data_IF_437630528940
#
_entry.id   IF_437630528940
#
_cell.length_a   1.000
_cell.length_b   1.000
_cell.length_c   1.000
_cell.angle_alpha   90.00
_cell.angle_beta   90.00
_cell.angle_gamma   90.00
#
_symmetry.space_group_name_H-M   'P 1'
#
loop_
_entity.id
_entity.type
_entity.pdbx_description
1 polymer ?
#
# COMPACT_ATOMS: atom_id res chain seq x y z
N UNK A 1 -9.40 -14.27 2.07
CA UNK A 1 -9.26 -15.35 1.90
C UNK A 1 -8.46 -15.93 0.29
N UNK A 2 -7.43 -16.26 0.56
CA UNK A 2 -6.76 -16.73 -0.35
C UNK A 2 -7.19 -18.47 -1.23
N UNK A 3 -7.36 -18.23 -2.14
CA UNK A 3 -7.73 -19.70 -2.76
C UNK A 3 -6.94 -20.14 -3.57
N UNK A 4 -6.33 -21.48 -3.12
CA UNK A 4 -5.39 -22.13 -4.21
C UNK A 4 -6.25 -23.11 -5.19
N UNK A 5 -6.27 -23.41 -6.45
CA UNK A 5 -6.73 -24.70 -7.19
C UNK A 5 -7.85 -24.58 -7.34
N UNK A 6 -8.27 -23.27 -7.81
CA UNK A 6 -9.87 -22.76 -8.48
C UNK A 6 -9.41 -23.42 -9.90
N UNK A 7 -10.31 -23.56 -10.63
CA UNK A 7 -10.36 -23.83 -12.10
C UNK A 7 -10.25 -22.65 -12.67
N UNK A 8 -9.66 -22.72 -13.31
CA UNK A 8 -8.85 -21.77 -14.60
C UNK A 8 -10.00 -20.96 -15.47
N UNK A 9 -11.18 -21.03 -15.35
CA UNK A 9 -12.23 -19.80 -16.17
C UNK A 9 -12.08 -18.90 -16.39
N UNK A 10 -12.66 -17.61 -16.96
CA UNK A 10 -13.04 -16.43 -17.38
C UNK A 10 -14.28 -16.14 -16.28
N UNK A 11 -13.95 -15.19 -15.59
CA UNK A 11 -14.79 -14.55 -14.21
C UNK A 11 -16.40 -14.76 -15.29
N UNK A 12 -17.49 -14.59 -14.52
CA UNK A 12 -18.61 -13.99 -14.63
C UNK A 12 -19.69 -15.90 -14.17
N UNK A 13 -20.69 -15.77 -14.60
CA UNK A 13 -22.13 -16.28 -14.01
C UNK A 13 -22.30 -17.57 -14.04
N UNK A 14 -21.02 -18.61 -14.66
CA UNK A 14 -21.09 -20.00 -14.49
C UNK A 14 -19.07 -20.20 -14.21
N UNK A 15 -18.49 -19.78 -13.60
CA UNK A 15 -17.25 -19.71 -13.64
C UNK A 15 -17.30 -20.57 -12.06
N UNK A 16 -16.36 -21.21 -11.71
CA UNK A 16 -15.99 -22.29 -10.51
C UNK A 16 -16.12 -20.81 -9.23
N UNK A 17 -15.34 -19.91 -9.02
CA UNK A 17 -15.11 -18.78 -8.04
C UNK A 17 -16.79 -18.11 -8.00
N UNK A 18 -17.14 -18.17 -8.99
CA UNK A 18 -18.50 -16.99 -8.99
C UNK A 18 -19.70 -18.00 -8.63
N UNK A 19 -19.47 -19.48 -8.86
CA UNK A 19 -20.59 -20.76 -7.89
C UNK A 19 -19.90 -21.30 -6.16
N UNK A 20 -18.87 -20.69 -6.23
CA UNK A 20 -18.60 -21.11 -4.85
C UNK A 20 -18.92 -19.45 -3.48
N UNK A 21 -18.61 -18.29 -4.28
CA UNK A 21 -19.02 -16.98 -4.00
C UNK A 21 -21.09 -17.02 -3.68
N UNK A 22 -21.66 -17.43 -4.78
CA UNK A 22 -22.86 -17.62 -4.53
C UNK A 22 -23.24 -18.67 -3.29
N UNK A 23 -22.65 -19.82 -3.48
CA UNK A 23 -23.20 -20.77 -2.34
C UNK A 23 -22.60 -19.96 -1.00
N UNK A 24 -21.42 -19.78 -0.76
CA UNK A 24 -21.29 -18.48 0.30
C UNK A 24 -22.30 -18.01 0.43
N UNK A 25 -22.80 -16.82 -0.39
CA UNK A 25 -23.89 -16.12 0.10
C UNK A 25 -25.35 -16.80 0.49
N UNK A 26 -25.65 -17.61 -0.31
CA UNK A 26 -26.81 -18.09 0.05
C UNK A 26 -26.63 -18.99 1.46
N UNK A 27 -25.58 -19.48 2.08
CA UNK A 27 -25.93 -19.60 3.68
C UNK A 27 -24.81 -18.66 4.59
N UNK A 28 -24.49 -17.45 3.94
CA UNK A 28 -24.14 -16.23 5.31
C UNK A 28 -24.99 -15.08 4.80
N UNK A 29 -25.72 -15.09 3.98
CA UNK A 29 -26.84 -14.16 3.12
C UNK A 29 -26.22 -13.14 2.11
N UNK A 30 -26.95 -12.99 0.79
CA UNK A 30 -26.70 -12.59 -0.41
C UNK A 30 -25.83 -11.41 0.18
N UNK A 31 -24.65 -10.56 -0.97
CA UNK A 31 -23.73 -10.22 -0.85
C UNK A 31 -22.56 -9.65 0.34
N UNK A 32 -23.07 -11.41 0.96
CA UNK A 32 -22.12 -11.17 2.21
C UNK A 32 -20.08 -11.39 1.49
N UNK A 33 -20.31 -12.14 0.25
CA UNK A 33 -18.50 -12.38 -0.03
C UNK A 33 -18.81 -11.94 -1.46
N UNK A 34 -17.93 -11.17 -1.88
CA UNK A 34 -17.38 -11.00 -3.42
C UNK A 34 -15.82 -11.56 -3.71
N UNK A 35 -15.42 -11.59 -5.09
CA UNK A 35 -14.55 -11.97 -5.62
C UNK A 35 -13.46 -10.98 -6.33
N UNK A 36 -12.26 -11.14 -5.92
CA UNK A 36 -11.23 -10.26 -7.35
C UNK A 36 -11.15 -10.52 -8.64
N UNK A 37 -11.66 -9.69 -9.54
CA UNK A 37 -11.67 -10.18 -10.69
C UNK A 37 -10.75 -9.96 -11.24
N UNK A 38 -9.92 -10.82 -11.84
CA UNK A 38 -8.60 -11.22 -12.10
C UNK A 38 -9.04 -12.00 -13.79
N UNK A 39 -10.19 -12.38 -13.97
CA UNK A 39 -10.09 -13.20 -14.96
C UNK A 39 -9.42 -14.71 -15.15
N UNK A 40 -9.08 -15.55 -16.37
CA UNK A 40 -8.43 -16.44 -16.48
C UNK A 40 -6.86 -15.89 -16.18
N UNK A 41 -5.91 -16.48 -15.44
CA UNK A 41 -4.40 -16.12 -15.29
C UNK A 41 -3.72 -17.53 -15.85
N UNK A 42 -2.43 -16.64 -16.41
CA UNK A 42 -1.75 -18.23 -16.81
C UNK A 42 -2.02 -19.11 -17.85
N UNK A 43 -2.00 -20.20 -18.00
CA UNK A 43 -1.83 -21.55 -18.92
C UNK A 43 -2.45 -22.57 -18.03
N UNK A 44 -2.19 -23.15 -17.24
CA UNK A 44 -2.71 -24.16 -16.32
C UNK A 44 -4.20 -24.31 -15.98
N UNK A 45 -4.65 -25.22 -15.90
CA UNK A 45 -6.19 -25.88 -15.53
C UNK A 45 -6.89 -25.01 -13.93
N UNK A 46 -5.73 -24.66 -13.31
CA UNK A 46 -6.40 -23.98 -12.19
C UNK A 46 -5.45 -22.77 -11.72
N UNK A 47 -6.18 -21.96 -11.13
CA UNK A 47 -5.38 -20.37 -10.74
C UNK A 47 -5.67 -20.36 -9.44
N UNK A 48 -5.14 -19.25 -8.74
CA UNK A 48 -5.34 -18.37 -7.44
C UNK A 48 -6.18 -17.55 -7.31
N UNK A 49 -7.12 -17.44 -6.46
CA UNK A 49 -8.17 -16.29 -6.38
C UNK A 49 -8.22 -15.72 -5.02
N UNK A 50 -8.91 -14.50 -4.79
CA UNK A 50 -9.31 -13.57 -3.40
C UNK A 50 -10.68 -13.52 -3.45
N UNK A 51 -11.24 -14.29 -2.27
CA UNK A 51 -12.44 -13.89 -1.68
C UNK A 51 -12.17 -13.11 -0.70
N UNK A 52 -13.17 -12.08 -0.50
CA UNK A 52 -13.47 -11.10 0.74
C UNK A 52 -14.88 -10.92 1.05
N UNK A 53 -14.98 -10.06 2.09
CA UNK A 53 -16.20 -9.28 2.50
C UNK A 53 -16.21 -7.99 2.39
N UNK A 54 -17.17 -7.50 1.85
CA UNK A 54 -16.86 -5.88 1.11
C UNK A 54 -17.96 -5.15 1.72
N UNK A 55 -18.53 -5.97 3.18
CA UNK A 55 -19.06 -5.16 4.25
C UNK A 55 -17.99 -5.23 5.09
N UNK A 56 -16.48 -5.53 5.17
CA UNK A 56 -15.73 -4.97 6.04
C UNK A 56 -14.11 -4.45 5.48
N UNK A 57 -14.11 -5.08 3.94
CA UNK A 57 -12.77 -4.46 3.54
C UNK A 57 -13.54 -3.71 1.58
N UNK A 58 -12.69 -3.03 1.28
CA UNK A 58 -12.78 -2.43 -0.13
C UNK A 58 -11.57 -2.06 -0.98
N UNK A 59 -11.60 -3.10 -2.11
CA UNK A 59 -10.22 -3.06 -2.84
C UNK A 59 -9.75 -1.81 -3.12
N UNK A 60 -8.45 -1.46 -3.24
CA UNK A 60 -8.25 -0.21 -3.46
C UNK A 60 -7.45 -0.79 -4.79
N UNK A 61 -7.47 -0.04 -5.68
CA UNK A 61 -7.31 -0.05 -6.96
C UNK A 61 -7.51 -1.31 -8.22
N UNK A 62 -6.99 -1.89 -8.69
CA UNK A 62 -7.04 -3.09 -9.73
C UNK A 62 -6.38 -3.66 -9.17
N UNK A 63 -6.85 -5.14 -9.28
CA UNK A 63 -5.60 -6.45 -9.04
C UNK A 63 -4.58 -6.28 -9.72
N UNK A 64 -3.72 -6.95 -9.75
CA UNK A 64 -2.18 -7.14 -10.21
C UNK A 64 -2.05 -8.76 -10.58
N UNK A 65 -1.72 -9.26 -11.24
CA UNK A 65 -1.35 -10.61 -11.34
C UNK A 65 0.09 -10.92 -12.06
N UNK A 66 1.07 -11.32 -11.71
CA UNK A 66 2.71 -11.57 -11.87
C UNK A 66 2.47 -13.02 -12.78
N UNK A 67 2.01 -12.90 -14.21
CA UNK A 67 2.37 -13.48 -15.11
C UNK A 67 3.53 -13.61 -16.39
N UNK A 68 4.67 -13.20 -15.83
CA UNK A 68 5.91 -13.00 -16.44
C UNK A 68 6.62 -14.23 -16.61
N UNK A 69 7.86 -14.68 -17.48
CA UNK A 69 8.27 -15.67 -17.47
C UNK A 69 9.20 -15.96 -16.35
N UNK A 70 9.69 -14.75 -15.78
CA UNK A 70 10.95 -14.44 -14.77
C UNK A 70 10.18 -15.17 -13.31
N UNK A 71 9.09 -15.29 -12.91
CA UNK A 71 7.89 -16.02 -12.36
C UNK A 71 7.68 -17.03 -12.77
N UNK A 72 6.97 -17.19 -13.72
CA UNK A 72 6.16 -18.60 -13.94
C UNK A 72 7.67 -19.75 -14.41
N UNK A 73 8.18 -19.26 -15.10
CA UNK A 73 9.44 -20.54 -15.53
C UNK A 73 10.35 -19.65 -15.35
N UNK A 74 10.95 -19.96 -14.09
CA UNK A 74 12.49 -18.56 -13.69
C UNK A 74 13.79 -19.01 -14.36
N UNK A 75 13.68 -20.71 -14.59
CA UNK A 75 14.37 -21.33 -15.32
C UNK A 75 14.40 -21.57 -16.94
N UNK A 76 13.72 -20.98 -17.47
CA UNK A 76 13.51 -21.25 -18.53
C UNK A 76 13.36 -22.82 -19.37
N UNK A 77 12.62 -23.28 -18.54
CA UNK A 77 11.88 -24.48 -19.24
C UNK A 77 10.80 -25.01 -20.20
N UNK A 78 10.49 -23.38 -20.85
CA UNK A 78 9.72 -23.91 -22.17
C UNK A 78 8.56 -23.39 -21.90
N UNK A 79 8.16 -23.98 -20.54
CA UNK A 79 6.63 -23.53 -19.93
C UNK A 79 6.52 -23.20 -18.86
N UNK A 80 5.30 -22.60 -18.28
CA UNK A 80 5.16 -22.57 -16.63
C UNK A 80 5.05 -23.29 -16.13
N UNK A 81 5.34 -23.13 -14.83
CA UNK A 81 5.69 -24.40 -13.78
C UNK A 81 5.04 -23.49 -12.65
N UNK A 82 5.48 -22.34 -12.09
CA UNK A 82 4.03 -21.49 -11.09
C UNK A 82 2.79 -20.87 -11.39
N UNK A 83 1.87 -21.13 -10.91
CA UNK A 83 0.88 -20.06 -10.98
C UNK A 83 0.92 -18.78 -11.03
N UNK A 84 0.17 -17.87 -11.87
CA UNK A 84 0.75 -16.80 -11.50
C UNK A 84 -0.08 -15.92 -10.69
N UNK A 85 0.93 -15.62 -9.77
CA UNK A 85 0.43 -15.08 -8.20
C UNK A 85 -0.65 -13.75 -8.67
N UNK A 86 -1.28 -13.25 -7.40
CA UNK A 86 -2.39 -12.43 -7.76
C UNK A 86 -2.61 -11.78 -6.29
N UNK A 87 -1.99 -10.23 -6.51
CA UNK A 87 -1.98 -9.11 -5.52
C UNK A 87 -3.15 -8.26 -5.71
N UNK A 88 -4.11 -8.17 -4.32
CA UNK A 88 -4.66 -7.14 -4.47
C UNK A 88 -4.63 -5.79 -2.91
N UNK A 89 -4.20 -4.86 -2.75
CA UNK A 89 -4.54 -4.36 -1.94
C UNK A 89 -6.14 -3.76 -1.51
N UNK A 90 -6.29 -4.02 0.28
CA UNK A 90 -7.71 -3.83 0.82
C UNK A 90 -7.42 -2.82 1.65
N UNK A 91 -8.54 -1.74 2.04
CA UNK A 91 -8.74 -1.03 3.11
C UNK A 91 -10.04 -1.37 3.65
N UNK A 92 -9.83 -0.98 4.75
CA UNK A 92 -10.81 -1.44 6.28
C UNK A 92 -11.82 -0.26 5.89
N UNK A 93 -13.23 -0.92 5.08
CA UNK A 93 -13.92 0.20 5.27
C UNK A 93 -15.28 0.29 5.81
N UNK A 94 -15.40 -0.86 6.74
CA UNK A 94 -16.27 -1.05 8.10
C UNK A 94 -15.97 0.03 9.03
N UNK A 95 -16.81 1.21 9.51
CA UNK A 95 -16.12 2.41 10.20
C UNK A 95 -16.70 1.63 11.98
N UNK A 96 -17.22 0.72 11.74
CA UNK A 96 -17.29 0.02 13.57
C UNK A 96 -15.98 -0.47 13.07
N UNK A 97 -15.17 -0.80 12.71
CA UNK A 97 -13.80 -1.43 12.75
C UNK A 97 -12.72 -0.78 13.26
N UNK A 98 -11.83 -0.68 14.13
CA UNK A 98 -10.96 -0.14 14.99
C UNK A 98 -9.89 0.15 14.15
N UNK A 99 -9.59 -0.35 13.04
CA UNK A 99 -8.65 -0.55 11.55
C UNK A 99 -8.89 0.28 10.71
N UNK A 100 -9.85 0.83 10.89
CA UNK A 100 -10.86 1.68 9.96
C UNK A 100 -9.35 3.11 8.92
N UNK A 101 -10.07 2.69 7.63
CA UNK A 101 -8.56 3.39 6.94
C UNK A 101 -7.24 2.43 6.74
N UNK A 102 -7.08 1.71 7.56
CA UNK A 102 -5.69 0.66 7.51
C UNK A 102 -6.05 0.35 6.25
N UNK A 103 -4.75 0.20 5.58
CA UNK A 103 -4.69 -0.64 3.97
C UNK A 103 -3.44 -1.84 4.49
N UNK A 104 -3.34 -2.55 3.27
CA UNK A 104 -2.95 -3.75 3.32
C UNK A 104 -2.85 -4.46 1.99
N UNK A 105 -1.65 -5.00 1.47
CA UNK A 105 -1.88 -5.96 0.29
C UNK A 105 -1.77 -7.70 0.48
N UNK A 106 -2.74 -7.98 0.14
CA UNK A 106 -2.83 -9.38 -0.01
C UNK A 106 -2.00 -9.95 -0.96
N UNK A 107 -1.39 -10.95 -1.41
CA UNK A 107 -0.68 -11.54 -2.71
C UNK A 107 -0.82 -13.01 -2.31
N UNK A 108 -1.66 -13.80 -2.90
CA UNK A 108 -1.73 -14.83 -3.26
C UNK A 108 -0.69 -15.85 -4.11
N UNK A 109 -0.29 -16.59 -3.55
CA UNK A 109 0.65 -17.40 -4.25
C UNK A 109 0.48 -19.38 -4.60
N UNK A 110 0.57 -19.62 -5.98
CA UNK A 110 0.75 -21.30 -5.91
C UNK A 110 1.89 -21.63 -6.58
N UNK A 111 3.20 -22.13 -5.99
CA UNK A 111 4.67 -22.35 -6.62
C UNK A 111 4.51 -23.34 -7.14
N UNK A 112 5.30 -23.98 -7.86
CA UNK A 112 5.20 -25.60 -8.32
C UNK A 112 5.60 -26.95 -7.38
N UNK A 113 4.57 -27.56 -7.55
CA UNK A 113 4.55 -28.87 -6.66
C UNK A 113 5.68 -29.47 -6.51
N UNK A 114 6.16 -30.40 -5.67
CA UNK A 114 7.23 -31.10 -5.57
C UNK A 114 6.95 -32.84 -6.43
N UNK A 115 5.65 -32.87 -6.72
CA UNK A 115 5.51 -34.62 -7.71
C UNK A 115 6.27 -34.41 -9.00
N UNK A 116 6.67 -33.74 -9.21
CA UNK A 116 7.29 -33.87 -10.80
C UNK A 116 8.21 -33.25 -10.53
N UNK A 117 9.23 -33.55 -11.78
CA UNK A 117 10.81 -32.76 -11.93
C UNK A 117 10.97 -31.80 -13.21
N UNK A 118 11.63 -31.27 -12.76
CA UNK A 118 12.34 -29.91 -13.53
C UNK A 118 13.19 -29.88 -14.38
N UNK A 119 14.17 -31.27 -13.74
CA UNK A 119 14.95 -31.83 -14.37
C UNK A 119 16.56 -31.01 -14.13
N UNK A 120 17.98 -31.48 -14.23
CA UNK A 120 18.57 -31.75 -13.59
C UNK A 120 19.24 -30.20 -13.74
N UNK A 121 19.71 -29.41 -12.26
CA UNK A 121 20.00 -28.30 -12.44
C UNK A 121 19.14 -27.64 -11.67
N UNK A 122 17.78 -28.17 -11.39
CA UNK A 122 16.01 -27.56 -10.93
C UNK A 122 16.66 -28.31 -9.20
N UNK A 123 16.15 -29.60 -10.30
CA UNK A 123 15.87 -30.55 -9.00
C UNK A 123 16.80 -30.75 -7.76
N UNK A 124 16.39 -31.06 -6.59
CA UNK A 124 17.72 -31.01 -5.80
C UNK A 124 17.38 -32.18 -5.18
N UNK A 125 18.53 -33.40 -5.64
CA UNK A 125 18.53 -34.75 -5.05
C UNK A 125 19.52 -35.01 -3.70
N UNK A 126 19.93 -33.56 -3.14
CA UNK A 126 21.31 -33.71 -2.37
C UNK A 126 21.08 -33.32 -0.89
N UNK A 127 19.87 -32.28 -0.40
CA UNK A 127 19.52 -31.74 0.49
C UNK A 127 18.27 -31.78 0.78
N UNK A 128 17.89 -32.55 0.14
CA UNK A 128 16.01 -33.19 0.38
C UNK A 128 14.95 -32.25 0.10
N UNK A 129 15.20 -31.04 -0.45
CA UNK A 129 14.62 -30.01 -1.17
C UNK A 129 13.43 -30.55 -2.13
N UNK A 130 14.01 -31.43 -2.80
CA UNK A 130 13.10 -32.05 -3.88
C UNK A 130 12.65 -31.35 -5.25
N UNK A 131 12.01 -31.91 -6.10
CA UNK A 131 11.82 -31.60 -7.19
C UNK A 131 11.85 -30.13 -7.31
N UNK A 132 11.91 -29.71 -7.99
CA UNK A 132 11.59 -28.17 -9.04
C UNK A 132 12.60 -26.64 -8.28
N UNK A 133 13.13 -27.43 -6.91
CA UNK A 133 13.74 -26.12 -5.81
C UNK A 133 13.76 -25.15 -6.47
N UNK A 134 14.96 -25.19 -7.51
CA UNK A 134 15.43 -23.99 -8.15
C UNK A 134 14.13 -23.26 -9.15
N UNK A 135 13.45 -23.69 -9.16
CA UNK A 135 12.07 -22.90 -9.84
C UNK A 135 11.20 -22.27 -9.08
N UNK A 136 11.34 -23.07 -7.45
CA UNK A 136 10.67 -22.19 -6.65
C UNK A 136 11.32 -21.45 -6.06
N UNK A 137 12.32 -21.48 -6.07
CA UNK A 137 13.76 -20.34 -5.64
C UNK A 137 13.46 -19.20 -6.45
N UNK A 138 13.57 -19.29 -7.63
CA UNK A 138 13.74 -18.27 -8.72
C UNK A 138 12.11 -17.30 -8.98
N UNK A 139 10.90 -18.45 -8.47
CA UNK A 139 9.76 -17.39 -8.49
C UNK A 139 9.47 -16.81 -7.52
N UNK A 140 10.14 -17.35 -5.90
CA UNK A 140 10.02 -16.05 -4.91
C UNK A 140 11.02 -15.02 -4.89
N UNK A 141 12.27 -15.43 -5.97
CA UNK A 141 12.97 -14.01 -5.85
C UNK A 141 12.08 -12.96 -6.82
N UNK A 142 11.85 -13.58 -8.11
CA UNK A 142 10.84 -12.67 -9.16
C UNK A 142 9.81 -11.94 -8.26
N UNK A 143 9.38 -12.60 -7.02
CA UNK A 143 7.94 -12.33 -6.34
C UNK A 143 8.49 -11.28 -5.66
N UNK A 144 9.49 -11.33 -4.83
CA UNK A 144 9.68 -10.07 -4.03
C UNK A 144 10.30 -9.40 -4.79
N UNK A 145 10.95 -9.13 -5.84
CA UNK A 145 11.34 -8.19 -6.61
C UNK A 145 10.28 -7.24 -7.24
N UNK A 146 8.85 -8.20 -8.31
CA UNK A 146 7.40 -7.51 -8.02
C UNK A 146 7.05 -7.07 -6.84
N UNK A 147 6.88 -6.89 -5.27
CA UNK A 147 6.35 -6.24 -4.50
C UNK A 147 6.90 -5.21 -4.26
N UNK A 148 8.34 -5.35 -4.59
CA UNK A 148 9.21 -4.14 -3.85
C UNK A 148 9.27 -2.54 -5.15
N UNK A 149 8.36 -2.84 -6.13
CA UNK A 149 8.03 -2.22 -6.85
C UNK A 149 6.00 -1.13 -6.94
N UNK A 150 5.73 -1.58 -5.55
CA UNK A 150 4.32 -1.50 -5.52
C UNK A 150 3.66 -2.07 -6.44
N UNK A 151 2.88 -2.84 -7.15
CA UNK A 151 2.23 -3.08 -7.76
C UNK A 151 1.42 -3.07 -7.97
N UNK A 152 0.65 -2.69 -7.18
CA UNK A 152 -0.70 -2.14 -6.88
C UNK A 152 -1.20 -0.58 -6.83
N UNK A 153 -0.40 -0.13 -6.85
CA UNK A 153 0.16 1.31 -7.24
C UNK A 153 -0.23 2.00 -6.11
N UNK A 154 0.09 1.87 -4.52
CA UNK A 154 -0.53 2.33 -3.09
C UNK A 154 -0.18 3.81 -3.30
N UNK A 155 1.01 4.15 -3.68
CA UNK A 155 1.26 5.43 -4.11
C UNK A 155 0.57 6.59 -4.40
N UNK A 156 0.14 6.11 -5.62
CA UNK A 156 -1.36 6.83 -6.24
C UNK A 156 -2.53 6.62 -5.55
N UNK A 157 -2.69 5.03 -5.04
CA UNK A 157 -3.94 5.32 -4.62
C UNK A 157 -4.63 5.44 -3.14
N UNK A 158 -3.46 5.53 -2.45
CA UNK A 158 -3.32 5.77 -0.62
C UNK A 158 -2.67 7.40 -0.81
N UNK A 159 -1.80 7.71 -1.68
CA UNK A 159 -1.19 9.02 -0.84
C UNK A 159 0.06 8.61 -0.43
N UNK A 160 0.43 7.69 -0.30
CA UNK A 160 1.99 7.45 -0.04
C UNK A 160 1.55 5.48 -0.13
N UNK A 161 3.18 5.01 -0.29
CA UNK A 161 3.44 3.64 -0.57
C UNK A 161 2.95 3.04 0.68
N UNK A 162 2.53 1.60 0.75
CA UNK A 162 1.83 1.34 1.80
C UNK A 162 2.97 -0.13 1.69
N UNK A 163 3.68 -0.50 2.42
CA UNK A 163 4.49 -1.49 2.83
C UNK A 163 3.86 -3.10 3.36
N UNK A 164 2.60 -2.89 3.52
CA UNK A 164 2.32 -3.95 4.59
C UNK A 164 1.48 -4.90 3.29
N UNK A 165 3.02 -6.05 3.24
CA UNK A 165 2.74 -6.93 2.46
C UNK A 165 2.19 -8.58 3.54
N UNK A 166 1.03 -9.22 3.05
CA UNK A 166 0.69 -10.60 3.41
C UNK A 166 0.37 -11.75 1.94
N UNK A 167 1.90 -12.68 2.28
CA UNK A 167 1.79 -13.29 1.31
C UNK A 167 1.21 -14.35 1.61
N UNK A 168 -0.03 -15.00 1.10
CA UNK A 168 -0.31 -16.69 1.60
C UNK A 168 -0.49 -17.43 0.42
N UNK A 169 -0.41 -19.07 0.92
CA UNK A 169 -0.73 -19.90 -0.16
C UNK A 169 0.31 -21.05 0.10
N UNK A 170 0.15 -22.21 -1.44
CA UNK A 170 1.03 -23.06 -1.07
C UNK A 170 2.40 -22.73 -1.32
N UNK A 171 3.40 -22.60 -0.93
CA UNK A 171 4.63 -22.18 -1.45
C UNK A 171 5.53 -23.33 -2.30
N UNK A 172 4.53 -25.03 -1.58
CA UNK A 172 5.14 -26.24 -1.84
C UNK A 172 6.35 -26.43 -1.32
N UNK A 173 6.67 -26.02 -0.26
CA UNK A 173 8.43 -25.95 0.53
C UNK A 173 8.18 -25.23 1.85
N UNK A 174 9.19 -26.66 2.02
CA UNK A 174 8.95 -26.13 3.96
C UNK A 174 10.30 -25.10 4.40
N UNK A 175 9.93 -24.54 5.37
CA UNK A 175 10.21 -23.47 6.44
C UNK A 175 11.32 -23.17 6.11
N UNK A 176 12.47 -24.22 6.02
CA UNK A 176 13.98 -24.60 5.92
C UNK A 176 14.46 -24.17 4.36
N UNK A 177 13.53 -24.51 3.64
CA UNK A 177 13.94 -24.82 2.24
C UNK A 177 14.69 -23.41 0.91
N UNK A 178 15.52 -23.26 0.25
CA UNK A 178 15.75 -21.77 -0.48
C UNK A 178 14.69 -21.12 -0.61
N UNK A 179 13.54 -21.61 -1.46
CA UNK A 179 12.51 -20.88 -1.43
C UNK A 179 11.88 -19.92 -0.57
N UNK A 180 11.80 -20.41 0.79
CA UNK A 180 11.40 -19.69 1.78
C UNK A 180 12.62 -18.45 2.13
N UNK A 181 13.77 -19.06 2.32
CA UNK A 181 14.78 -18.22 2.51
C UNK A 181 15.20 -16.65 2.08
N UNK A 182 14.59 -16.87 0.55
CA UNK A 182 14.63 -15.80 -0.33
C UNK A 182 13.75 -14.37 0.43
N UNK A 183 12.74 -15.09 1.06
CA UNK A 183 11.43 -14.21 1.86
C UNK A 183 12.50 -13.60 3.09
N UNK A 184 12.82 -14.59 3.86
CA UNK A 184 13.43 -14.10 4.92
C UNK A 184 14.76 -13.01 4.90
N UNK A 185 15.56 -13.61 3.86
CA UNK A 185 16.20 -13.10 3.32
C UNK A 185 16.23 -11.06 3.33
N UNK A 186 15.02 -10.81 2.82
CA UNK A 186 14.60 -10.11 1.94
C UNK A 186 13.67 -9.40 3.32
N UNK A 187 14.04 -9.54 4.46
CA UNK A 187 12.83 -8.52 5.51
C UNK A 187 11.41 -9.27 5.55
N UNK A 188 10.97 -10.12 4.96
CA UNK A 188 9.57 -10.43 5.34
C UNK A 188 10.03 -11.92 6.72
N UNK A 189 8.40 -12.90 6.95
CA UNK A 189 8.92 -13.48 7.95
C UNK A 189 7.18 -14.17 8.44
N UNK A 190 7.45 -15.28 8.27
CA UNK A 190 6.61 -16.50 8.67
C UNK A 190 6.06 -16.17 9.56
N UNK A 191 4.55 -16.44 9.77
CA UNK A 191 3.75 -16.13 10.75
C UNK A 191 3.64 -17.23 11.09
N UNK A 192 3.19 -18.64 10.73
CA UNK A 192 3.09 -19.56 11.58
C UNK A 192 5.06 -19.97 11.74
N UNK A 193 4.71 -21.21 12.79
CA UNK A 193 5.60 -21.89 13.51
C UNK A 193 6.94 -22.67 12.71
N UNK A 194 7.82 -22.25 12.78
CA UNK A 194 8.51 -23.38 11.75
C UNK A 194 8.73 -25.27 11.89
N UNK A 195 7.45 -25.39 13.11
CA UNK A 195 7.45 -26.79 13.36
C UNK A 195 6.07 -27.16 13.59
N UNK A 196 5.28 -25.71 12.41
CA UNK A 196 3.36 -26.22 11.99
C UNK A 196 3.98 -27.43 10.49
N UNK A 197 2.48 -27.70 10.67
CA UNK A 197 2.41 -28.46 9.52
C UNK A 197 0.66 -28.13 8.77
N UNK A 198 0.62 -28.42 7.49
CA UNK A 198 -0.48 -28.39 6.71
C UNK A 198 -1.02 -29.52 5.71
N UNK A 199 0.06 -30.17 5.81
CA UNK A 199 0.02 -32.10 4.52
C UNK A 199 0.74 -32.47 5.28
N UNK A 200 -0.09 -33.51 4.61
CA UNK A 200 0.88 -35.28 4.70
C UNK A 200 1.01 -35.93 3.48
N UNK A 201 2.02 -36.18 3.21
CA UNK A 201 2.21 -37.02 2.05
C UNK A 201 3.18 -38.28 2.49
N UNK A 202 2.98 -39.09 1.68
CA UNK A 202 2.92 -40.95 2.06
C UNK A 202 3.28 -41.27 3.28
N UNK A 203 2.89 -40.03 4.59
CA UNK A 203 2.83 -40.37 6.19
C UNK A 203 3.64 -39.93 6.76
N UNK A 204 4.64 -38.76 6.05
CA UNK A 204 5.73 -37.69 6.40
C UNK A 204 4.59 -36.16 6.27
N UNK A 205 4.52 -35.72 7.65
CA UNK A 205 3.86 -34.05 7.69
C UNK A 205 4.98 -33.14 7.58
N UNK A 206 4.67 -32.15 7.42
CA UNK A 206 4.84 -30.81 6.50
C UNK A 206 4.21 -29.87 6.02
N UNK A 207 4.56 -28.68 6.20
CA UNK A 207 4.07 -27.31 5.88
C UNK A 207 4.37 -26.86 4.79
N UNK A 208 3.72 -26.69 3.59
CA UNK A 208 3.86 -26.34 2.62
C UNK A 208 2.80 -25.22 2.25
N UNK A 209 1.63 -25.15 2.90
CA UNK A 209 0.92 -23.63 2.95
C UNK A 209 1.30 -22.71 4.37
N UNK A 210 2.05 -21.80 3.70
CA UNK A 210 2.81 -20.39 4.63
C UNK A 210 2.09 -19.04 4.55
N UNK A 211 2.07 -18.53 5.70
CA UNK A 211 1.26 -17.08 5.67
C UNK A 211 2.76 -15.95 6.02
N UNK A 212 3.41 -15.47 5.06
CA UNK A 212 4.15 -14.84 4.66
C UNK A 212 4.49 -13.17 5.19
N UNK A 213 4.68 -12.36 6.00
CA UNK A 213 4.63 -10.81 6.15
C UNK A 213 5.52 -10.14 5.69
N UNK A 214 5.39 -8.92 5.16
CA UNK A 214 6.85 -8.21 5.18
C UNK A 214 7.06 -7.17 6.70
N UNK A 215 8.41 -6.80 6.93
CA UNK A 215 8.21 -6.35 8.22
C UNK A 215 7.68 -5.38 8.82
N UNK A 216 6.76 -4.52 8.33
CA UNK A 216 6.12 -3.83 8.62
C UNK A 216 4.83 -3.71 9.49
N UNK A 217 3.92 -5.52 8.42
CA UNK A 217 2.38 -6.00 8.79
C UNK A 217 3.13 -6.92 9.19
N UNK A 218 4.25 -7.07 10.00
CA UNK A 218 4.49 -8.54 10.83
C UNK A 218 4.13 -7.71 12.29
N UNK A 219 4.43 -6.68 12.56
CA UNK A 219 4.30 -6.05 13.80
C UNK A 219 2.29 -5.76 13.96
N UNK A 220 1.76 -6.35 12.97
CA UNK A 220 0.45 -5.65 13.43
C UNK A 220 -0.50 -7.09 12.95
N UNK A 221 0.55 -8.66 13.41
CA UNK A 221 -0.08 -9.35 13.65
C UNK A 221 -0.61 -9.59 14.85
N UNK A 222 -1.97 -10.03 14.89
CA UNK A 222 -2.21 -11.07 16.57
C UNK A 222 -1.90 -11.89 16.85
N UNK A 223 -1.89 -12.91 15.75
CA UNK A 223 -1.22 -14.54 15.63
C UNK A 223 -1.72 -15.15 14.39
N UNK A 224 -1.27 -16.11 14.11
CA UNK A 224 -1.54 -16.90 13.07
C UNK A 224 -1.18 -18.20 13.30
N UNK A 225 -2.03 -19.52 13.00
CA UNK A 225 -2.41 -20.92 13.25
C UNK A 225 -2.59 -21.81 11.89
N UNK A 226 -2.31 -22.81 11.63
CA UNK A 226 -2.94 -23.99 11.05
C UNK A 226 -4.28 -24.10 11.43
N UNK A 227 -5.23 -24.27 10.61
CA UNK A 227 -6.61 -24.63 11.26
C UNK A 227 -6.72 -26.35 10.33
N UNK A 228 -6.22 -27.53 11.70
CA UNK A 228 -6.66 -28.81 11.32
C UNK A 228 -7.69 -29.06 11.21
N UNK A 229 -7.69 -29.39 10.02
CA UNK A 229 -9.27 -30.04 9.51
C UNK A 229 -8.98 -30.75 8.39
N UNK A 230 -8.18 -31.13 7.60
CA UNK A 230 -7.96 -31.75 6.35
C UNK A 230 -7.29 -32.33 6.39
N UNK A 231 -5.28 -31.52 6.92
CA UNK A 231 -4.34 -32.89 6.56
C UNK A 231 -4.24 -34.07 7.66
N UNK A 232 -4.87 -34.07 8.60
CA UNK A 232 -5.16 -35.27 9.72
C UNK A 232 -5.93 -36.34 9.03
N UNK A 233 -6.96 -35.75 8.47
CA UNK A 233 -8.37 -36.62 7.61
C UNK A 233 -7.76 -37.95 6.26
N UNK A 234 -7.88 -38.90 6.29
CA UNK A 234 -7.79 -39.84 5.94
C UNK A 234 -8.57 -39.57 4.27
N UNK A 235 -7.62 -39.90 3.41
CA UNK A 235 -7.69 -39.13 1.84
C UNK A 235 -9.20 -39.98 1.19
N UNK A 236 -9.71 -41.62 2.52
CA UNK A 236 -10.75 -41.96 2.03
C UNK A 236 -12.26 -41.25 2.51
N UNK A 237 -11.89 -39.96 3.20
CA UNK A 237 -13.12 -38.96 3.53
C UNK A 237 -13.26 -37.90 2.47
N UNK A 238 -12.51 -37.80 1.70
CA UNK A 238 -12.74 -36.96 0.71
C UNK A 238 -13.74 -36.55 -0.10
N UNK A 239 -14.17 -35.24 -0.64
CA UNK A 239 -15.17 -35.53 -1.88
C UNK A 239 -15.22 -36.02 -3.38
N UNK A 240 -14.23 -36.78 -3.73
CA UNK A 240 -13.66 -37.80 -4.55
C UNK A 240 -14.99 -38.39 -4.99
N UNK A 241 -15.58 -38.74 -6.18
CA UNK A 241 -17.26 -39.53 -6.27
C UNK A 241 -16.47 -41.14 -6.81
N UNK A 242 -17.83 -41.94 -7.24
CA UNK A 242 -17.79 -42.93 -7.55
C UNK A 242 -17.17 -43.61 -9.05
N UNK A 243 -17.03 -42.80 -9.86
CA UNK A 243 -17.43 -42.91 -11.07
C UNK A 243 -15.56 -42.73 -11.40
N UNK A 244 -15.17 -43.88 -12.09
CA UNK A 244 -13.61 -43.66 -12.26
C UNK A 244 -13.77 -43.22 -13.93
N UNK A 245 -13.06 -41.91 -13.97
CA UNK A 245 -12.49 -40.89 -14.88
C UNK A 245 -11.71 -41.15 -15.93
N UNK A 246 -11.63 -41.37 -17.40
CA UNK A 246 -10.65 -42.04 -17.98
C UNK A 246 -9.31 -41.26 -17.82
N UNK A 247 -8.47 -41.99 -17.41
CA UNK A 247 -6.91 -41.66 -16.84
C UNK A 247 -6.67 -41.23 -15.31
N UNK A 248 -7.90 -41.19 -14.75
CA UNK A 248 -7.66 -41.25 -13.19
C UNK A 248 -7.34 -42.59 -12.87
N UNK A 249 -6.53 -42.70 -11.54
CA UNK A 249 -6.22 -44.12 -10.90
C UNK A 249 -7.56 -44.94 -9.98
N UNK A 250 -7.13 -45.95 -9.90
CA UNK A 250 -8.36 -46.68 -9.80
C UNK A 250 -8.25 -46.76 -8.11
N UNK A 251 -7.51 -45.68 -7.57
CA UNK A 251 -8.05 -45.75 -6.00
C UNK A 251 -8.64 -44.41 -5.88
N UNK A 252 -8.41 -43.44 -6.53
CA UNK A 252 -9.30 -42.04 -6.86
C UNK A 252 -10.70 -42.40 -6.62
N UNK A 253 -10.94 -43.22 -7.75
CA UNK A 253 -12.79 -43.42 -7.34
C UNK A 253 -13.13 -44.23 -5.93
N UNK A 254 -14.31 -43.47 -5.53
CA UNK A 254 -14.75 -44.11 -4.27
C UNK A 254 -15.37 -45.52 -4.23
N UNK A 255 -15.86 -46.60 -3.58
CA UNK A 255 -16.11 -47.79 -3.24
C UNK A 255 -17.85 -47.59 -3.38
N UNK A 256 -18.82 -47.74 -4.67
CA UNK A 256 -20.05 -47.81 -4.76
C UNK A 256 -20.90 -47.96 -3.49
N UNK A 257 -20.08 -49.15 -2.83
CA UNK A 257 -20.74 -50.23 -2.09
C UNK A 257 -20.79 -49.52 -0.30
N UNK A 258 -19.56 -48.41 -0.29
CA UNK A 258 -19.70 -48.18 1.10
C UNK A 258 -19.22 -46.31 1.01
N UNK A 259 -20.27 -45.82 0.81
CA UNK A 259 -19.98 -43.95 0.96
C UNK A 259 -19.07 -43.70 2.39
N UNK A 260 -17.54 -43.29 2.31
CA UNK A 260 -17.14 -42.92 3.21
C UNK A 260 -17.14 -41.43 3.13
N UNK A 261 -18.08 -40.81 1.83
CA UNK A 261 -17.44 -39.14 2.51
C UNK A 261 -18.60 -38.46 3.69
N UNK A 262 -18.24 -37.66 4.06
CA UNK A 262 -18.91 -37.10 5.03
C UNK A 262 -19.30 -35.41 4.94
N UNK A 263 -20.51 -35.14 4.76
CA UNK A 263 -20.45 -33.58 4.60
C UNK A 263 -20.37 -32.42 5.66
N UNK A 264 -19.37 -32.76 6.71
CA UNK A 264 -19.10 -32.00 7.29
C UNK A 264 -17.70 -31.11 6.69
N UNK A 265 -17.10 -30.14 7.63
CA UNK A 265 -15.94 -29.22 7.31
C UNK A 265 -14.63 -30.33 7.05
N UNK A 266 -14.13 -31.10 7.70
CA UNK A 266 -13.22 -32.24 7.64
C UNK A 266 -13.04 -32.81 5.90
N UNK A 267 -11.83 -33.15 5.57
CA UNK A 267 -11.36 -33.20 4.63
C UNK A 267 -11.73 -32.94 3.57
N UNK A 268 -12.47 -31.55 3.16
CA UNK A 268 -12.47 -30.68 2.17
C UNK A 268 -11.55 -30.07 1.25
N UNK A 269 -10.22 -30.29 2.02
CA UNK A 269 -9.08 -30.40 0.81
C UNK A 269 -8.06 -31.44 1.91
N UNK A 270 -6.92 -31.75 0.86
CA UNK A 270 -6.17 -32.41 1.02
C UNK A 270 -4.54 -31.21 1.80
N UNK A 271 -5.07 -29.96 2.23
CA UNK A 271 -4.52 -29.28 2.74
C UNK A 271 -4.93 -28.59 4.26
N UNK A 272 -4.14 -28.24 5.12
CA UNK A 272 -4.98 -26.92 5.87
C UNK A 272 -5.18 -25.66 5.74
N UNK A 273 -6.11 -24.86 6.33
CA UNK A 273 -6.00 -23.24 5.91
C UNK A 273 -5.12 -22.44 6.93
N UNK A 274 -4.50 -21.51 6.76
CA UNK A 274 -3.77 -21.01 8.02
C UNK A 274 -4.38 -19.84 7.70
N UNK A 275 -4.92 -19.61 9.16
CA UNK A 275 -5.90 -18.43 9.58
C UNK A 275 -4.57 -17.41 10.43
N UNK A 276 -5.23 -16.23 10.05
CA UNK A 276 -4.45 -15.02 10.41
C UNK A 276 -5.39 -13.99 11.17
N UNK A 277 -4.89 -13.01 12.48
CA UNK A 277 -5.30 -12.14 12.73
C UNK A 277 -4.49 -11.17 12.95
N UNK A 278 -5.21 -9.69 12.19
CA UNK A 278 -4.23 -8.16 11.81
C UNK A 278 -4.93 -7.58 12.71
N UNK A 279 -4.37 -6.38 13.25
CA UNK A 279 -4.47 -5.33 14.33
C UNK A 279 -3.91 -4.37 13.64
N UNK A 280 -4.76 -3.55 12.10
CA UNK A 280 -3.38 -2.77 11.56
C UNK A 280 -3.66 -1.74 12.20
N UNK A 281 -2.21 -0.60 11.54
CA UNK A 281 -2.02 0.74 11.79
C UNK A 281 -2.69 1.72 10.92
N UNK A 282 -4.36 1.91 11.44
CA UNK A 282 -4.59 2.55 11.03
C UNK A 282 -4.11 4.20 10.55
N UNK A 283 -4.25 4.79 9.41
CA UNK A 283 -3.80 6.23 9.31
C UNK A 283 -4.55 7.20 10.37
N UNK A 284 -3.61 7.72 10.80
CA UNK A 284 -4.22 8.98 12.04
C UNK A 284 -5.39 9.75 11.24
N UNK A 285 -6.27 9.71 11.67
CA UNK A 285 -7.54 10.62 11.33
C UNK A 285 -7.68 11.44 10.97
N UNK A 286 -7.06 11.71 9.50
CA UNK A 286 -7.26 12.86 8.51
C UNK A 286 -8.58 14.02 9.32
N UNK A 287 -7.93 14.76 10.30
CA UNK A 287 -9.13 15.74 10.64
C UNK A 287 -9.73 16.33 9.79
N UNK A 288 -11.53 15.50 9.37
CA UNK A 288 -11.92 16.03 8.59
C UNK A 288 -12.27 17.55 8.76
N UNK A 289 -11.99 18.48 7.24
CA UNK A 289 -12.50 19.44 7.67
C UNK A 289 -13.90 19.68 7.33
N UNK A 290 -14.76 20.38 8.85
CA UNK A 290 -16.22 20.72 9.04
C UNK A 290 -16.24 22.36 7.81
N UNK A 291 -16.50 22.01 6.80
CA UNK A 291 -17.08 23.50 5.97
C UNK A 291 -17.48 24.44 6.77
N UNK A 292 -17.38 24.76 7.47
CA UNK A 292 -18.24 25.85 8.27
C UNK A 292 -17.46 27.59 7.26
N UNK A 293 -18.57 27.17 6.44
CA UNK A 293 -18.82 28.55 5.59
C UNK A 293 -16.95 29.03 4.74
N UNK A 294 -17.29 28.68 3.79
CA UNK A 294 -17.12 29.84 2.43
C UNK A 294 -16.66 31.11 2.66
N UNK A 295 -15.70 31.61 3.05
CA UNK A 295 -15.75 32.91 2.93
C UNK A 295 -15.48 33.65 1.29
N UNK A 296 -16.77 33.93 0.71
CA UNK A 296 -16.84 34.32 -0.59
C UNK A 296 -15.65 33.77 -1.65
N UNK A 297 -16.72 32.91 -2.93
CA UNK A 297 -15.39 32.85 -3.91
C UNK A 297 -15.55 34.00 -4.64
N UNK A 298 -14.77 34.90 -4.17
CA UNK A 298 -13.72 36.67 -5.03
C UNK A 298 -12.92 35.74 -6.03
N UNK A 299 -13.84 35.68 -7.28
CA UNK A 299 -12.74 35.35 -8.18
C UNK A 299 -11.94 36.89 -8.56
N UNK A 300 -11.40 37.40 -8.40
CA UNK A 300 -10.67 38.55 -8.42
C UNK A 300 -9.29 38.86 -7.45
N UNK A 301 -8.37 39.18 -8.88
CA UNK A 301 -7.22 39.46 -8.50
C UNK A 301 -6.57 40.73 -7.43
N UNK A 302 -7.10 40.18 -6.18
CA UNK A 302 -6.76 40.87 -5.02
C UNK A 302 -5.70 40.70 -4.26
N UNK A 303 -4.48 41.13 -3.96
CA UNK A 303 -3.33 40.69 -3.10
C UNK A 303 -3.77 41.02 -1.27
N UNK A 304 -3.51 39.94 -0.55
CA UNK A 304 -4.74 39.98 1.01
C UNK A 304 -3.99 40.29 1.85
N UNK A 305 -3.38 41.76 1.10
CA UNK A 305 -2.65 42.73 2.04
C UNK A 305 -3.07 43.20 3.42
N UNK A 306 -2.93 43.45 4.48
CA UNK A 306 -4.08 43.74 5.23
C UNK A 306 -5.41 42.52 5.50
N UNK A 307 -5.77 41.42 5.10
CA UNK A 307 -6.65 40.98 5.43
C UNK A 307 -6.65 39.86 6.43
N UNK A 308 -7.67 39.85 7.64
CA UNK A 308 -7.36 38.84 8.56
C UNK A 308 -8.67 37.31 8.25
N UNK A 309 -8.11 36.83 9.34
CA UNK A 309 -8.44 35.28 8.40
C UNK A 309 -9.05 35.09 9.86
N UNK A 310 -10.01 33.74 9.98
CA UNK A 310 -10.21 33.34 11.56
C UNK A 310 -10.36 31.87 11.10
N UNK A 311 -9.54 30.82 11.71
CA UNK A 311 -9.82 29.54 11.83
C UNK A 311 -10.38 28.91 12.86
N UNK A 312 -11.47 28.15 12.83
CA UNK A 312 -12.11 27.52 13.72
C UNK A 312 -13.20 28.87 14.61
N UNK A 313 -13.17 29.10 15.93
CA UNK A 313 -13.37 30.56 16.89
C UNK A 313 -12.35 31.13 17.08
N UNK A 314 -11.10 31.13 16.90
CA UNK A 314 -10.21 31.14 18.16
C UNK A 314 -8.71 31.79 17.71
N UNK A 315 -8.48 31.54 16.17
CA UNK A 315 -7.12 31.67 15.64
C UNK A 315 -7.35 32.87 14.61
N UNK A 316 -6.58 33.90 14.84
CA UNK A 316 -6.81 34.90 14.18
C UNK A 316 -5.67 35.53 13.09
N UNK A 317 -5.22 35.04 11.95
CA UNK A 317 -4.25 35.19 11.47
C UNK A 317 -4.50 36.40 10.69
N UNK A 318 -3.53 37.63 10.70
CA UNK A 318 -3.29 38.63 10.02
C UNK A 318 -1.96 38.98 8.69
N UNK A 319 -2.04 38.69 8.03
CA UNK A 319 -1.59 38.56 6.66
C UNK A 319 -0.92 40.37 6.00
N UNK A 320 0.33 40.54 6.17
CA UNK A 320 0.44 41.98 5.21
C UNK A 320 1.85 41.51 4.44
N UNK A 321 1.89 42.47 3.50
CA UNK A 321 2.92 42.25 2.35
C UNK A 321 3.25 43.47 2.04
N UNK A 322 4.94 43.51 2.47
CA UNK A 322 5.34 44.56 1.83
C UNK A 322 4.93 45.33 0.28
N UNK A 323 4.70 44.83 -0.67
CA UNK A 323 4.39 45.51 -1.93
C UNK A 323 2.96 44.48 -2.50
N UNK A 324 2.21 45.04 -2.89
CA UNK A 324 0.68 44.56 -4.17
C UNK A 324 1.39 43.53 -5.35
N UNK A 325 1.86 43.57 -5.83
CA UNK A 325 2.20 42.26 -6.82
C UNK A 325 4.00 42.39 -7.07
N UNK A 326 4.34 40.96 -7.06
CA UNK A 326 5.70 39.92 -7.41
C UNK A 326 5.97 40.63 -8.54
N UNK A 327 7.29 41.25 -8.38
CA UNK A 327 8.00 41.58 -9.68
C UNK A 327 9.58 41.33 -9.50
N UNK A 328 9.58 40.90 -10.68
CA UNK A 328 10.97 40.02 -10.49
C UNK A 328 12.91 40.80 -10.33
N UNK A 329 13.63 40.02 -9.73
CA UNK A 329 14.92 40.77 -9.00
C UNK A 329 14.56 41.47 -7.98
N UNK A 330 13.17 41.19 -6.93
CA UNK A 330 12.92 41.97 -5.96
C UNK A 330 13.09 40.74 -5.35
N UNK A 331 13.49 41.28 -3.39
CA UNK A 331 12.97 40.67 -2.50
C UNK A 331 11.76 41.15 -1.59
N UNK A 332 11.04 40.19 -1.83
CA UNK A 332 9.48 40.35 -1.10
C UNK A 332 9.47 40.36 0.55
N UNK A 333 9.08 40.43 1.19
CA UNK A 333 8.54 40.09 2.34
C UNK A 333 6.81 39.71 2.73
N UNK A 334 6.86 38.98 3.43
CA UNK A 334 5.36 38.50 3.58
C UNK A 334 5.26 38.88 5.80
N UNK A 335 4.76 39.05 6.04
CA UNK A 335 4.24 39.16 7.70
C UNK A 335 3.07 37.97 7.82
N UNK A 336 3.18 37.38 8.75
CA UNK A 336 1.94 36.57 9.05
C UNK A 336 1.99 36.57 10.21
N UNK A 337 1.11 36.89 11.21
CA UNK A 337 0.79 37.23 12.48
C UNK A 337 -0.34 36.18 13.01
N UNK A 338 -0.10 35.44 13.83
CA UNK A 338 -1.02 33.98 14.68
C UNK A 338 -0.95 34.63 15.68
N UNK A 339 -2.54 34.80 16.16
CA UNK A 339 -3.05 34.98 17.40
C UNK A 339 -3.40 33.86 18.03
N UNK A 340 -3.70 33.57 18.71
CA UNK A 340 -4.27 32.78 19.92
C UNK A 340 -5.42 33.65 20.87
N UNK A 341 -7.09 33.32 19.99
CA UNK A 341 -7.73 34.06 21.47
C UNK A 341 -8.26 33.85 22.05
N UNK A 342 -8.37 31.98 22.22
CA UNK A 342 -9.20 31.40 23.27
C UNK A 342 -7.90 30.18 24.14
N UNK A 343 -8.12 29.50 25.16
CA UNK A 343 -8.10 29.06 26.33
C UNK A 343 -7.79 27.13 25.54
N UNK A 344 -8.59 26.87 24.64
CA UNK A 344 -8.87 25.52 24.62
C UNK A 344 -8.45 25.29 22.70
N UNK A 345 -7.62 24.05 22.66
CA UNK A 345 -6.79 23.66 21.28
C UNK A 345 -8.34 23.41 20.15
N UNK A 346 -8.03 23.84 19.10
CA UNK A 346 -8.72 23.81 17.63
C UNK A 346 -7.42 23.08 16.90
N UNK A 347 -7.91 22.10 16.45
CA UNK A 347 -7.25 21.85 14.75
C UNK A 347 -7.77 22.02 13.79
N UNK A 348 -6.91 23.13 12.73
CA UNK A 348 -7.17 23.13 11.40
C UNK A 348 -6.36 22.94 10.75
N UNK A 349 -6.67 23.16 9.17
CA UNK A 349 -5.97 23.48 7.85
C UNK A 349 -6.52 24.59 7.21
N UNK A 350 -5.76 25.57 6.85
CA UNK A 350 -5.68 26.42 6.53
C UNK A 350 -4.41 26.83 4.95
N UNK A 351 -5.14 26.67 3.86
CA UNK A 351 -4.01 26.45 2.51
C UNK A 351 -4.52 27.67 2.01
N UNK A 352 -3.36 28.38 2.51
CA UNK A 352 -2.74 30.14 1.76
C UNK A 352 -2.33 29.92 0.30
N UNK A 353 -3.18 29.81 -0.67
CA UNK A 353 -2.88 30.13 -1.78
C UNK A 353 -2.06 31.59 -2.25
N UNK A 354 -0.78 31.92 -2.60
CA UNK A 354 -0.19 33.20 -3.14
C UNK A 354 0.13 33.17 -4.29
N UNK A 355 -0.10 34.62 -5.04
CA UNK A 355 0.14 34.41 -6.30
C UNK A 355 0.99 33.68 -7.17
N UNK A 356 1.33 32.44 -6.97
CA UNK A 356 1.67 31.65 -7.92
C UNK A 356 2.86 30.78 -7.15
N UNK A 357 3.44 31.17 -5.92
CA UNK A 357 4.75 30.80 -5.62
C UNK A 357 4.98 30.10 -4.03
N UNK A 358 3.76 30.08 -3.28
CA UNK A 358 4.29 28.89 -1.60
C UNK A 358 2.75 28.64 -1.79
N UNK A 359 2.65 27.41 -1.37
CA UNK A 359 1.73 26.84 -0.39
C UNK A 359 2.08 26.86 1.25
N UNK A 360 1.37 27.58 2.07
CA UNK A 360 1.24 27.64 3.47
C UNK A 360 0.20 26.73 4.37
N UNK A 361 0.25 25.37 4.82
CA UNK A 361 -0.30 24.81 5.64
C UNK A 361 0.01 25.17 6.97
N UNK A 362 -1.30 25.55 7.70
CA UNK A 362 -0.59 25.97 9.25
C UNK A 362 -1.84 24.58 9.77
N UNK A 363 -1.49 23.58 10.74
CA UNK A 363 -1.66 22.54 11.48
C UNK A 363 -1.38 23.09 12.59
N UNK A 364 -2.78 23.01 13.35
CA UNK A 364 -2.73 23.03 15.05
C UNK A 364 -2.88 21.48 15.82
N UNK A 365 -2.63 21.59 16.62
CA UNK A 365 -2.77 20.51 17.78
C UNK A 365 -3.57 20.69 18.51
N UNK A 366 -3.90 19.75 19.83
CA UNK A 366 -5.00 19.84 20.96
C UNK A 366 -3.71 20.56 22.12
N UNK A 367 -2.52 20.61 22.33
CA UNK A 367 -1.88 21.04 22.79
C UNK A 367 -1.55 22.44 22.59
N UNK A 368 -1.83 23.26 21.75
CA UNK A 368 -1.69 24.97 21.37
C UNK A 368 -0.59 24.83 20.03
N UNK A 369 -0.15 23.97 20.19
CA UNK A 369 1.48 23.37 18.88
C UNK A 369 0.46 24.26 17.06
N UNK A 370 1.29 24.96 17.27
CA UNK A 370 0.69 25.41 15.47
C UNK A 370 2.24 25.26 14.58
N UNK A 371 2.11 23.84 13.86
CA UNK A 371 2.96 23.36 12.77
C UNK A 371 2.66 24.72 11.83
N UNK A 372 3.74 25.44 10.86
CA UNK A 372 3.32 25.98 9.91
C UNK A 372 4.66 25.57 8.89
N UNK A 373 3.73 24.15 7.83
CA UNK A 373 4.54 24.03 6.96
C UNK A 373 4.36 24.82 5.92
N UNK A 374 5.26 25.21 5.25
CA UNK A 374 5.79 26.14 4.00
C UNK A 374 6.11 25.08 2.61
N UNK A 375 5.90 25.26 1.58
CA UNK A 375 6.22 25.01 0.05
C UNK A 375 6.19 25.33 -0.98
N UNK A 376 7.60 25.40 -1.70
CA UNK A 376 7.66 26.40 -2.50
C UNK A 376 7.05 25.18 -3.98
N UNK A 377 5.78 25.31 -4.90
CA UNK A 377 5.56 24.80 -5.76
C UNK A 377 6.38 24.90 -7.46
N UNK A 378 6.33 24.44 -7.38
CA UNK A 378 7.23 23.65 -8.64
C UNK A 378 6.37 24.43 -10.10
N UNK A 379 6.79 25.01 -10.93
CA UNK A 379 6.14 25.05 -12.37
C UNK A 379 6.16 24.28 -13.32
N UNK A 380 4.85 23.37 -13.55
CA UNK A 380 5.53 22.34 -14.59
C UNK A 380 4.28 22.66 -15.90
N UNK A 381 5.12 22.93 -17.31
CA UNK A 381 4.41 23.16 -18.24
C UNK A 381 3.12 24.08 -18.02
N UNK A 382 3.57 25.18 -17.13
CA UNK A 382 2.50 26.36 -17.17
C UNK A 382 1.26 26.01 -16.20
N UNK A 383 1.60 24.74 -15.29
CA UNK A 383 0.39 24.42 -14.42
C UNK A 383 1.18 24.52 -13.39
N UNK A 384 0.69 24.88 -12.39
CA UNK A 384 1.36 25.00 -10.90
C UNK A 384 1.20 22.88 -10.42
N UNK A 385 2.20 22.31 -9.67
CA UNK A 385 2.53 21.59 -9.05
C UNK A 385 3.41 21.25 -7.82
N UNK A 386 2.56 20.80 -6.56
CA UNK A 386 3.26 20.57 -5.71
C UNK A 386 4.65 19.52 -5.73
N UNK A 387 5.62 19.63 -5.87
CA UNK A 387 6.76 18.75 -5.87
C UNK A 387 6.83 17.21 -5.18
N UNK A 388 7.05 16.24 -5.62
CA UNK A 388 6.81 14.79 -4.95
C UNK A 388 7.64 14.63 -3.56
N UNK A 389 9.00 15.24 -3.54
CA UNK A 389 9.79 15.59 -2.58
C UNK A 389 10.23 17.26 -2.33
N UNK A 390 10.11 18.14 -1.45
CA UNK A 390 10.69 19.18 -1.49
C UNK A 390 11.04 19.49 0.00
N UNK A 391 12.16 20.37 -0.02
CA UNK A 391 12.38 20.61 1.32
C UNK A 391 11.22 21.33 2.06
N UNK A 392 10.57 20.71 2.74
CA UNK A 392 9.83 21.38 3.86
C UNK A 392 10.07 21.58 5.20
N UNK A 393 10.08 22.89 4.92
CA UNK A 393 10.42 23.64 6.20
C UNK A 393 9.07 23.51 7.40
N UNK A 394 9.38 22.89 8.20
CA UNK A 394 8.47 22.51 9.64
C UNK A 394 8.72 23.19 10.65
N UNK A 395 7.75 24.00 11.00
CA UNK A 395 8.44 24.54 12.29
C UNK A 395 7.03 24.82 13.21
N UNK A 396 7.15 23.88 14.58
CA UNK A 396 6.16 23.69 15.40
C UNK A 396 6.26 24.89 16.39
N UNK A 397 5.26 25.61 17.08
CA UNK A 397 5.15 26.24 17.52
C UNK A 397 4.17 26.59 18.58
N UNK A 398 4.34 26.49 19.87
CA UNK A 398 3.80 26.11 20.54
C UNK A 398 2.87 27.58 21.20
N UNK A 399 2.08 27.60 21.23
CA UNK A 399 1.17 28.91 21.70
C UNK A 399 0.19 28.78 22.76
N UNK A 400 0.51 29.70 23.77
CA UNK A 400 -0.13 29.73 24.86
C UNK A 400 -1.31 30.89 24.21
N UNK A 401 -2.51 31.17 25.52
CA UNK A 401 -3.85 31.65 25.24
C UNK A 401 -3.21 33.24 25.26
N UNK A 402 -3.65 34.26 24.53
CA UNK A 402 -3.38 35.64 24.20
C UNK A 402 -2.38 35.79 23.62
N UNK A 403 -1.15 34.70 23.27
CA UNK A 403 0.12 34.91 22.75
C UNK A 403 -0.18 35.09 21.28
N UNK A 404 0.80 35.53 20.50
CA UNK A 404 1.15 35.92 19.21
C UNK A 404 2.55 35.28 18.60
N UNK A 405 2.76 35.02 16.93
CA UNK A 405 3.75 34.63 16.57
C UNK A 405 3.70 35.14 15.16
N UNK A 406 4.76 35.40 15.18
CA UNK A 406 5.23 36.60 13.53
C UNK A 406 5.73 35.65 13.03
N UNK A 407 5.67 35.58 11.81
CA UNK A 407 6.35 34.75 10.50
C UNK A 407 6.49 35.39 9.50
N UNK A 408 7.96 36.09 9.35
CA UNK A 408 8.41 36.78 8.47
C UNK A 408 8.98 35.73 7.12
N UNK A 409 8.46 35.71 6.36
CA UNK A 409 8.82 34.88 5.09
C UNK A 409 9.27 35.88 3.69
N UNK A 410 10.91 35.84 3.86
CA UNK A 410 11.57 36.05 2.48
C UNK A 410 12.13 35.60 1.89
N UNK A 411 11.61 36.50 0.39
CA UNK A 411 11.88 35.22 -0.99
C UNK A 411 12.28 36.69 -2.01
N UNK A 412 12.99 35.88 -2.68
CA UNK A 412 14.26 36.86 -3.71
C UNK A 412 14.04 35.83 -5.34
N UNK A 413 13.44 36.53 -6.04
CA UNK A 413 13.01 36.17 -7.38
C UNK A 413 13.63 36.26 -8.61
N UNK A 414 14.92 35.76 -9.17
CA UNK A 414 15.75 35.99 -9.96
C UNK A 414 15.10 36.22 -10.91
N UNK A 415 15.98 37.44 -12.05
CA UNK A 415 15.62 37.71 -13.06
C UNK A 415 15.57 36.93 -14.33
N UNK A 416 16.06 35.94 -14.28
CA UNK A 416 16.48 34.63 -15.07
C UNK A 416 16.23 33.70 -14.57
N UNK A 417 15.10 32.87 -15.49
CA UNK A 417 13.97 31.76 -14.97
C UNK A 417 14.73 30.36 -15.04
N UNK A 418 15.81 30.54 -15.68
CA UNK A 418 16.48 29.13 -16.33
C UNK A 418 17.75 28.99 -15.25
N UNK A 419 17.59 27.49 -15.26
CA UNK A 419 18.88 26.94 -13.70
C UNK A 419 18.75 27.64 -12.77
N UNK A 420 17.94 28.96 -12.06
CA UNK A 420 18.49 29.35 -10.81
C UNK A 420 17.81 28.90 -9.55
N UNK A 421 18.24 28.95 -8.69
CA UNK A 421 17.38 28.67 -7.01
C UNK A 421 16.85 29.45 -6.78
N UNK A 422 15.52 29.23 -6.73
CA UNK A 422 14.84 30.02 -5.86
C UNK A 422 14.41 29.88 -4.73
N UNK A 423 15.30 30.64 -3.27
CA UNK A 423 15.79 30.57 -1.61
C UNK A 423 14.45 31.31 -1.18
N UNK A 424 13.78 30.74 -0.47
CA UNK A 424 12.64 31.62 0.83
C UNK A 424 13.21 31.26 2.30
N UNK A 425 13.23 32.12 2.87
CA UNK A 425 13.47 32.02 4.07
C UNK A 425 12.63 32.44 5.06
N UNK A 426 12.28 32.00 5.74
CA UNK A 426 10.96 31.94 6.86
C UNK A 426 11.69 32.44 8.63
N UNK A 427 11.60 33.77 9.20
CA UNK A 427 12.39 33.98 9.92
C UNK A 427 11.15 33.91 11.30
N UNK A 428 11.18 33.43 12.21
CA UNK A 428 9.95 33.40 13.11
C UNK A 428 10.38 33.85 14.76
N UNK A 429 9.60 34.98 15.04
CA UNK A 429 9.79 35.84 16.17
C UNK A 429 8.37 36.01 17.13
N UNK A 430 8.34 35.84 17.90
CA UNK A 430 7.69 36.23 19.36
C UNK A 430 7.86 36.17 20.68
N UNK A 431 6.88 36.31 21.49
CA UNK A 431 6.48 36.45 22.50
C UNK A 431 6.32 35.27 23.43
N UNK A 432 6.96 35.16 24.03
CA UNK A 432 6.27 33.47 25.01
C UNK A 432 7.05 34.19 26.61
N UNK A 433 6.18 34.04 27.46
CA UNK A 433 6.95 33.83 29.09
C UNK A 433 8.05 34.77 29.40
N UNK A 434 8.38 35.75 28.47
CA UNK A 434 9.42 36.75 28.15
C UNK A 434 10.49 36.16 27.88
N UNK A 435 10.75 34.81 27.13
CA UNK A 435 12.32 34.62 26.13
C UNK A 435 11.61 34.73 24.93
N UNK A 436 12.48 35.17 24.36
CA UNK A 436 12.63 35.02 22.66
C UNK A 436 12.80 33.60 21.81
N UNK A 437 12.45 33.09 21.63
CA UNK A 437 13.02 31.91 20.55
C UNK A 437 13.01 32.21 19.17
N UNK A 438 14.03 32.56 18.17
CA UNK A 438 14.57 33.11 17.31
C UNK A 438 14.73 31.68 16.76
N UNK A 439 13.81 31.05 15.84
CA UNK A 439 13.66 30.27 14.43
C UNK A 439 14.17 30.52 13.65
N UNK A 440 14.93 30.37 12.33
CA UNK A 440 14.96 30.34 11.04
C UNK A 440 15.12 28.97 10.60
N UNK A 441 14.20 29.12 9.41
CA UNK A 441 14.28 27.83 8.63
C UNK A 441 14.09 28.10 7.00
N UNK A 442 15.17 27.57 6.01
CA UNK A 442 14.99 28.15 4.36
C UNK A 442 14.52 27.20 3.96
N UNK A 443 13.93 27.14 2.85
CA UNK A 443 13.49 26.41 1.90
C UNK A 443 14.36 26.68 0.67
N UNK A 444 14.91 25.92 -0.51
CA UNK A 444 15.55 26.36 -1.64
C UNK A 444 14.97 25.44 -2.56
N UNK A 445 14.22 26.01 -3.59
CA UNK A 445 13.88 25.54 -4.95
C UNK A 445 14.26 25.73 -6.35
N UNK A 446 14.86 24.85 -6.75
CA UNK A 446 15.30 25.26 -8.23
C UNK A 446 14.71 25.03 -9.68
N UNK A 447 14.54 25.81 -10.13
CA UNK A 447 13.29 26.37 -11.19
C UNK A 447 13.76 25.36 -12.26
N UNK A 448 13.71 24.35 -12.63
CA UNK A 448 14.17 23.83 -14.04
C UNK A 448 12.83 23.28 -14.83
N UNK A 449 12.73 23.95 -15.99
CA UNK A 449 11.87 23.91 -17.21
C UNK A 449 12.26 23.22 -18.35
N UNK A 450 12.27 22.37 -18.64
CA UNK A 450 12.63 21.11 -20.07
C UNK A 450 11.12 22.57 -21.17
N UNK A 451 11.56 23.12 -22.04
CA UNK A 451 10.88 23.46 -22.99
C UNK A 451 11.08 22.22 -24.11
N UNK A 452 10.47 21.01 -25.02
CA UNK A 452 10.95 20.78 -26.07
C UNK A 452 10.94 22.08 -27.28
N UNK A 453 12.05 21.97 -27.72
CA UNK A 453 12.66 22.43 -29.07
C UNK A 453 11.45 22.71 -30.40
N UNK A 454 10.94 24.18 -30.43
CA UNK A 454 9.56 24.34 -31.50
C UNK A 454 9.53 23.33 -32.31
N UNK A 455 8.17 22.46 -32.45
CA UNK A 455 7.50 21.93 -33.51
C UNK A 455 7.08 20.15 -33.57
N UNK A 456 7.33 19.98 -31.66
CA UNK A 456 6.89 18.39 -31.85
C UNK A 456 6.15 18.14 -30.82
N UNK A 457 4.98 17.35 -31.12
CA UNK A 457 4.24 16.85 -29.89
C UNK A 457 4.77 15.94 -28.99
N UNK A 458 4.58 16.16 -27.47
CA UNK A 458 5.45 15.37 -26.74
C UNK A 458 4.83 14.21 -26.80
N UNK A 459 6.08 13.19 -26.78
CA UNK A 459 5.38 11.62 -26.23
C UNK A 459 5.81 11.60 -24.87
N UNK A 460 5.46 10.86 -24.15
CA UNK A 460 5.51 10.82 -22.39
C UNK A 460 6.52 10.05 -21.82
N UNK A 461 8.04 10.14 -21.50
CA UNK A 461 8.84 9.64 -20.57
C UNK A 461 9.53 10.22 -19.78
N UNK A 462 9.17 9.65 -18.87
CA UNK A 462 10.17 9.93 -17.30
C UNK A 462 11.65 10.28 -17.48
N UNK A 463 12.43 11.35 -16.66
CA UNK A 463 13.53 10.85 -16.38
C UNK A 463 14.10 11.84 -15.48
N UNK A 464 14.27 11.61 -14.65
CA UNK A 464 15.78 11.45 -13.19
C UNK A 464 16.20 12.38 -13.74
N UNK A 465 16.77 13.12 -11.88
CA UNK A 465 18.30 13.19 -11.39
C UNK A 465 17.94 14.00 -9.72
N UNK A 466 19.14 13.38 -8.94
CA UNK A 466 20.19 13.95 -8.86
C UNK A 466 19.58 15.02 -7.22
N UNK A 467 20.15 14.50 -5.56
CA UNK A 467 20.47 15.27 -4.95
C UNK A 467 22.13 15.32 -4.68
N UNK A 468 22.81 16.26 -4.36
CA UNK A 468 23.82 16.99 -3.51
C UNK A 468 23.52 17.11 -2.50
N UNK A 469 24.16 16.68 -1.40
CA UNK A 469 23.96 16.31 -0.08
C UNK A 469 24.27 17.65 0.99
N UNK A 470 23.60 17.26 2.39
CA UNK A 470 24.45 17.40 3.54
C UNK A 470 24.79 18.97 4.29
N UNK A 471 23.96 18.84 5.51
CA UNK A 471 24.54 19.71 6.33
C UNK A 471 23.70 19.68 7.33
N UNK A 472 23.87 19.20 9.15
CA UNK A 472 23.33 19.49 10.05
C UNK A 472 23.23 20.98 10.78
#
# INVERSE_FOLDING_TARGET
>A
VGLMEIENDPDGSNSALDDLVDALNTAAGAGTYAYVQTGATGTDEIKVAIIYKPGVVTPVGAPQVLDTAAFTDPNGLGSQKNRPAVAQTFQVSDASNPDFGAAFTVVVVHLKSKGSGCGAGDDDTTTGQGNCNGTRTGGATALVNWLATDPTNTAANLGAVDTDYLIIGDFNAYYLEDPMQVFYTNGYSNLVAQNSYSYVFDGEWGSLDHAVASSSLATQVTGAQDYHINSDESSLLDYNDTVQDTGEASWMAKPATNPLYNADEFRSSDHDPVVIGLDLDAPAPTPTPTATANPGNGNGGGNGNGKSYTIGECIVLTISSSEPFVSYGQTWEWVITITNTCDDGISGVLVLNFPGLFVVNIITDNNGAVQVVYTTPTMRYGRMVLPMQSDVAQVAVNLGAGESRTVRIATTLPQDYQGTSVTATANFSGTSGGASSDVSASATALIVSELPATGETPIWRDVVLAIIGLGI
#
